data_IF_748120129070
#
_entry.id   IF_748120129070
#
_cell.length_a   1.000
_cell.length_b   1.000
_cell.length_c   1.000
_cell.angle_alpha   90.00
_cell.angle_beta   90.00
_cell.angle_gamma   90.00
#
_symmetry.space_group_name_H-M   'P 1'
#
loop_
_entity.id
_entity.type
_entity.pdbx_description
1 polymer ?
#
# COMPACT_ATOMS: atom_id res chain seq x y z
N UNK A 1 17.37 -11.96 -23.32
CA UNK A 1 16.77 -11.60 -22.01
C UNK A 1 15.83 -11.18 -21.79
N UNK A 2 15.43 -12.17 -20.49
CA UNK A 2 14.44 -12.34 -19.89
C UNK A 2 13.60 -10.77 -19.47
N UNK A 3 12.21 -10.18 -19.49
CA UNK A 3 12.03 -9.15 -19.05
C UNK A 3 10.96 -9.61 -17.92
N UNK A 4 11.61 -8.89 -16.85
CA UNK A 4 10.79 -8.79 -15.33
C UNK A 4 10.26 -7.81 -14.94
N UNK A 5 8.81 -7.70 -14.78
CA UNK A 5 7.64 -6.84 -14.08
C UNK A 5 7.31 -6.73 -12.33
N UNK A 6 7.55 -6.07 -11.82
CA UNK A 6 7.26 -6.03 -10.43
C UNK A 6 5.75 -4.72 -10.41
N UNK A 7 4.52 -5.60 -10.05
CA UNK A 7 3.33 -5.02 -9.99
C UNK A 7 3.10 -5.46 -8.44
N UNK A 8 2.14 -3.92 -7.75
CA UNK A 8 1.91 -4.24 -6.57
C UNK A 8 0.36 -3.62 -6.93
N UNK A 9 -0.21 -4.26 -6.46
CA UNK A 9 -1.55 -4.07 -5.88
C UNK A 9 -1.94 -3.73 -4.89
N UNK A 10 -2.17 -2.63 -4.46
CA UNK A 10 -2.63 -1.62 -2.93
C UNK A 10 -4.14 -2.18 -2.77
N UNK A 11 -4.33 -2.32 -1.78
CA UNK A 11 -6.08 -2.86 -1.47
C UNK A 11 -6.04 -2.56 -0.04
N UNK A 12 -7.45 -1.59 0.00
CA UNK A 12 -8.05 -1.58 1.49
C UNK A 12 -9.18 -2.97 1.56
N UNK A 13 -8.84 -3.02 3.02
CA UNK A 13 -9.89 -4.29 3.59
C UNK A 13 -11.49 -3.46 3.06
N UNK A 14 -12.14 -4.38 2.64
CA UNK A 14 -13.97 -4.17 2.85
C UNK A 14 -13.92 -4.74 4.33
N UNK A 15 -13.94 -5.19 5.70
CA UNK A 15 -14.16 -5.38 6.55
C UNK A 15 -13.36 -4.25 7.08
N UNK A 16 -12.71 -2.97 6.86
CA UNK A 16 -12.58 -2.12 7.66
C UNK A 16 -13.77 -0.95 7.06
N UNK A 17 -14.17 -1.11 6.05
CA UNK A 17 -14.80 -0.03 5.52
C UNK A 17 -16.12 0.37 6.53
N UNK A 18 -16.40 1.76 7.13
CA UNK A 18 -17.13 1.93 7.85
C UNK A 18 -18.43 3.01 7.54
N UNK A 19 -17.77 3.74 5.90
CA UNK A 19 -18.91 4.84 5.30
C UNK A 19 -17.70 5.22 4.50
N UNK A 20 -17.82 6.56 4.09
CA UNK A 20 -17.05 7.16 2.70
C UNK A 20 -16.43 7.88 3.89
N UNK A 21 -16.06 8.38 4.90
CA UNK A 21 -15.53 9.17 6.01
C UNK A 21 -13.90 8.94 5.90
N UNK A 22 -13.45 10.54 6.13
CA UNK A 22 -11.94 10.30 6.07
C UNK A 22 -11.42 9.38 6.93
N UNK A 23 -11.83 9.20 8.39
CA UNK A 23 -11.31 9.20 9.79
C UNK A 23 -11.24 7.38 9.44
N UNK A 24 -12.28 6.49 8.57
CA UNK A 24 -12.39 5.60 8.48
C UNK A 24 -11.43 4.80 7.11
N UNK A 25 -10.86 5.67 6.27
CA UNK A 25 -10.20 5.65 5.29
C UNK A 25 -8.67 5.65 6.11
N UNK A 26 -8.45 6.61 6.93
CA UNK A 26 -7.39 6.69 7.90
C UNK A 26 -6.42 5.54 8.36
N UNK A 27 -7.92 4.87 9.10
CA UNK A 27 -7.70 3.68 9.68
C UNK A 27 -7.29 2.13 8.32
N UNK A 28 -8.20 2.00 7.92
CA UNK A 28 -7.96 1.24 6.49
C UNK A 28 -6.64 1.50 5.88
N UNK A 29 -6.37 2.54 5.33
CA UNK A 29 -4.67 2.67 5.30
C UNK A 29 -3.51 2.77 6.05
N UNK A 30 -3.69 2.90 7.70
CA UNK A 30 -2.63 2.29 8.53
C UNK A 30 -2.16 0.97 8.51
N UNK A 31 -3.67 0.38 8.46
CA UNK A 31 -3.38 -1.14 8.50
C UNK A 31 -3.14 -1.92 7.15
N UNK A 32 -4.20 -1.56 5.95
CA UNK A 32 -3.75 -2.19 4.54
C UNK A 32 -2.80 -2.19 3.68
N UNK A 33 -2.45 -0.11 3.89
CA UNK A 33 -1.59 0.27 2.89
C UNK A 33 -0.12 0.36 3.60
N UNK A 34 -0.14 1.16 4.73
CA UNK A 34 0.90 1.57 5.41
C UNK A 34 1.60 0.20 6.79
N UNK A 35 0.87 -0.45 6.74
CA UNK A 35 0.88 -2.28 7.92
C UNK A 35 1.83 -1.78 8.97
N UNK A 36 1.12 -0.30 9.65
CA UNK A 36 1.63 0.58 11.04
C UNK A 36 2.22 -0.80 12.09
N UNK A 37 3.31 -0.86 12.15
CA UNK A 37 4.12 -1.58 13.51
C UNK A 37 4.40 -0.42 14.70
N UNK A 38 4.65 -1.06 16.04
CA UNK A 38 5.57 -0.37 16.89
C UNK A 38 7.09 0.62 16.39
N UNK A 39 7.21 -0.36 15.36
CA UNK A 39 8.93 -0.43 14.78
C UNK A 39 8.76 1.20 13.47
N UNK A 40 7.49 0.84 13.04
CA UNK A 40 7.22 1.75 11.88
C UNK A 40 6.55 1.09 11.04
N UNK A 41 5.83 1.54 9.55
CA UNK A 41 5.23 0.94 8.59
C UNK A 41 6.27 -0.18 7.85
N UNK A 42 5.00 -1.10 7.76
CA UNK A 42 6.08 -2.55 6.44
C UNK A 42 5.53 -2.39 5.45
N UNK A 43 4.57 -1.56 5.51
CA UNK A 43 3.77 -2.00 3.96
C UNK A 43 4.34 -1.36 2.82
N UNK A 44 3.65 -0.32 1.95
CA UNK A 44 4.02 0.76 0.90
C UNK A 44 5.65 1.64 1.21
N UNK A 45 5.54 2.04 2.35
CA UNK A 45 6.48 3.03 2.75
C UNK A 45 7.79 2.52 2.59
N UNK A 46 7.83 1.16 3.43
CA UNK A 46 9.04 0.24 3.30
C UNK A 46 9.33 -0.42 2.52
N UNK A 47 8.53 -0.90 1.17
CA UNK A 47 8.87 -1.05 -0.64
C UNK A 47 9.09 0.13 -0.93
N UNK A 48 8.45 0.70 -0.75
CA UNK A 48 9.28 2.42 -1.66
C UNK A 48 10.74 2.43 -1.41
N UNK A 49 11.46 2.34 -0.05
CA UNK A 49 12.75 2.39 0.35
C UNK A 49 13.49 1.36 -0.03
N UNK A 50 12.98 0.11 -0.27
CA UNK A 50 13.72 -1.44 -0.85
C UNK A 50 13.61 -1.11 -2.61
N UNK A 51 12.95 -0.72 -3.18
CA UNK A 51 12.50 -0.62 -4.17
C UNK A 51 14.21 0.55 -4.64
N UNK A 52 13.61 1.93 -4.10
CA UNK A 52 15.47 2.89 -4.24
C UNK A 52 16.35 2.41 -3.80
N UNK A 53 16.52 1.24 -2.86
CA UNK A 53 18.04 0.91 -2.40
C UNK A 53 18.27 -0.35 -3.74
N UNK A 54 17.67 -0.98 -4.17
CA UNK A 54 18.03 -1.77 -5.59
C UNK A 54 18.02 -1.43 -6.76
N UNK A 55 18.04 0.12 -6.79
CA UNK A 55 17.49 0.76 -8.21
C UNK A 55 16.38 -0.01 -9.33
N UNK A 56 15.03 -0.25 -8.50
CA UNK A 56 14.60 -1.03 -9.13
C UNK A 56 13.26 -0.26 -9.51
N UNK A 57 12.27 -0.31 -10.50
CA UNK A 57 10.88 0.13 -10.36
C UNK A 57 9.87 -0.75 -10.33
N UNK A 58 8.88 -0.12 -9.88
CA UNK A 58 7.58 -0.94 -10.09
C UNK A 58 6.03 -0.32 -10.47
N UNK A 59 5.59 -1.18 -10.81
CA UNK A 59 3.95 -0.22 -11.11
C UNK A 59 3.23 -0.53 -10.14
N UNK A 60 2.40 0.30 -10.03
CA UNK A 60 1.75 0.72 -8.25
C UNK A 60 -0.17 0.43 -9.08
N UNK A 61 -0.72 -0.50 -8.93
CA UNK A 61 -2.22 -0.05 -9.30
C UNK A 61 -3.01 -0.20 -7.83
N UNK A 62 -3.39 1.38 -7.81
CA UNK A 62 -4.08 2.03 -6.55
C UNK A 62 -4.98 1.78 -6.16
N UNK A 63 -5.61 1.06 -5.19
CA UNK A 63 -7.10 0.48 -5.03
C UNK A 63 -8.06 2.11 -4.97
N UNK A 64 -8.85 2.26 -5.41
CA UNK A 64 -9.63 3.77 -5.07
C UNK A 64 -10.26 4.01 -3.60
N UNK A 65 -10.35 2.03 -3.25
CA UNK A 65 -11.53 2.42 -2.94
C UNK A 65 -12.86 2.62 -2.72
N UNK A 66 -14.13 2.56 -2.76
CA UNK A 66 -15.13 3.60 -3.16
C UNK A 66 -15.13 4.61 -3.26
N UNK A 67 -15.47 5.41 -4.62
CA UNK A 67 -16.39 6.58 -4.65
C UNK A 67 -17.46 6.71 -3.78
#
# INVERSE_FOLDING_TARGET
MLRVFITIDTEYSSGLFNGPGAADRAENYARSIACMTPDGPTGIPHKLELLQAHGQRAVFFVDPMPA
#
